data_IF_681288461713
#
_entry.id   IF_681288461713
#
_cell.length_a   1.000
_cell.length_b   1.000
_cell.length_c   1.000
_cell.angle_alpha   90.00
_cell.angle_beta   90.00
_cell.angle_gamma   90.00
#
_symmetry.space_group_name_H-M   'P 1'
#
loop_
_entity.id
_entity.type
_entity.pdbx_description
1 polymer ?
#
# COMPACT_ATOMS: atom_id res chain seq x y z
N UNK A 1 -12.61 -23.57 35.69
CA UNK A 1 -12.55 -22.35 36.38
C UNK A 1 -13.18 -21.46 35.90
N UNK A 2 -14.82 -21.82 36.94
CA UNK A 2 -15.57 -20.89 37.09
C UNK A 2 -15.04 -20.25 38.11
N UNK A 3 -14.50 -18.41 38.04
CA UNK A 3 -14.59 -17.69 39.07
C UNK A 3 -14.59 -16.27 38.63
N UNK A 4 -15.46 -15.09 38.65
CA UNK A 4 -15.21 -14.03 39.71
C UNK A 4 -14.73 -12.87 38.04
N UNK A 5 -16.40 -12.22 37.11
CA UNK A 5 -16.47 -11.17 36.79
C UNK A 5 -17.73 -10.22 37.00
N UNK A 6 -18.55 -10.86 37.68
CA UNK A 6 -19.61 -10.04 38.33
C UNK A 6 -19.69 -9.43 39.38
N UNK A 7 -18.61 -9.30 40.26
CA UNK A 7 -18.76 -8.57 41.27
C UNK A 7 -17.77 -6.77 41.13
N UNK A 8 -17.66 -6.57 39.64
CA UNK A 8 -17.40 -5.10 39.56
C UNK A 8 -18.02 -3.77 39.48
N UNK A 9 -19.27 -4.41 38.93
CA UNK A 9 -20.67 -3.59 38.79
C UNK A 9 -21.66 -2.68 39.95
N UNK A 10 -21.47 -3.93 40.95
CA UNK A 10 -22.64 -3.49 42.28
C UNK A 10 -21.71 -2.60 43.34
N UNK A 11 -20.23 -2.16 43.17
CA UNK A 11 -19.88 -1.25 43.79
C UNK A 11 -19.82 0.15 44.12
N UNK A 12 -20.11 0.79 42.23
CA UNK A 12 -20.19 1.75 41.75
C UNK A 12 -21.37 2.53 42.33
N UNK A 13 -22.68 1.92 42.78
CA UNK A 13 -23.98 2.49 42.81
C UNK A 13 -24.16 2.69 44.67
N UNK A 14 -23.71 2.39 45.62
CA UNK A 14 -24.01 2.43 46.70
C UNK A 14 -23.20 3.74 47.29
N UNK A 15 -22.76 4.42 46.83
CA UNK A 15 -21.55 5.74 47.35
C UNK A 15 -21.51 7.20 47.01
N UNK A 16 -23.43 7.13 46.76
CA UNK A 16 -23.87 8.62 46.42
C UNK A 16 -25.25 8.90 47.06
N UNK A 17 -25.56 8.21 47.96
CA UNK A 17 -26.80 8.33 48.71
C UNK A 17 -26.35 8.54 50.26
N UNK A 18 -25.25 8.75 50.79
CA UNK A 18 -25.69 9.08 51.90
C UNK A 18 -23.74 10.52 52.31
N UNK A 19 -24.69 11.45 53.05
CA UNK A 19 -23.68 12.32 53.60
C UNK A 19 -23.45 13.59 52.83
N UNK A 20 -24.76 14.52 52.42
CA UNK A 20 -24.43 15.93 52.95
C UNK A 20 -25.07 16.31 54.16
N UNK A 21 -24.79 16.22 55.43
CA UNK A 21 -24.32 17.63 55.82
C UNK A 21 -25.69 18.03 56.51
N UNK A 22 -26.29 17.94 57.27
CA UNK A 22 -25.78 18.43 58.96
C UNK A 22 -26.93 19.83 59.19
N UNK A 23 -26.91 20.09 60.66
CA UNK A 23 -27.03 21.09 61.32
C UNK A 23 -28.78 20.70 61.73
N UNK A 24 -29.04 20.52 63.48
CA UNK A 24 -29.53 21.22 64.36
C UNK A 24 -30.58 21.24 64.44
N UNK A 25 -31.95 20.61 65.32
CA UNK A 25 -31.22 20.52 66.89
C UNK A 25 -32.30 19.78 67.74
N UNK A 26 -31.90 18.44 68.56
CA UNK A 26 -31.97 17.78 69.77
C UNK A 26 -32.82 18.86 71.01
N UNK A 27 -34.45 18.19 71.48
CA UNK A 27 -34.90 18.59 71.97
C UNK A 27 -35.72 16.83 72.87
N UNK A 28 -35.29 16.50 73.51
CA UNK A 28 -35.51 16.35 75.00
C UNK A 28 -37.45 15.52 74.94
N UNK A 29 -37.67 14.58 75.58
CA UNK A 29 -38.59 13.99 76.19
C UNK A 29 -40.58 14.50 76.54
N UNK A 30 -41.29 13.83 76.00
CA UNK A 30 -41.68 13.23 77.14
C UNK A 30 -43.04 12.25 76.62
N UNK A 31 -43.51 11.45 77.49
CA UNK A 31 -44.75 10.43 77.30
C UNK A 31 -45.74 11.43 78.32
N UNK A 32 -46.65 12.05 76.83
CA UNK A 32 -48.00 13.00 77.22
C UNK A 32 -49.27 12.21 77.16
N UNK A 33 -49.41 11.19 77.19
CA UNK A 33 -51.43 10.38 77.64
C UNK A 33 -52.11 11.13 76.94
N UNK A 34 -52.53 10.66 76.08
CA UNK A 34 -54.03 11.16 75.10
C UNK A 34 -54.88 12.02 75.76
N UNK A 35 -54.90 13.04 75.87
CA UNK A 35 -56.29 14.33 76.48
C UNK A 35 -56.51 14.91 75.12
N UNK A 36 -57.18 14.08 74.02
CA UNK A 36 -57.85 14.73 73.08
C UNK A 36 -58.59 15.60 73.28
N UNK A 37 -58.45 17.14 73.48
CA UNK A 37 -59.32 18.21 73.33
C UNK A 37 -58.43 18.90 72.50
N UNK A 38 -59.11 18.25 71.04
CA UNK A 38 -58.80 19.09 69.97
C UNK A 38 -59.37 20.30 70.22
N UNK A 39 -58.58 21.43 70.60
CA UNK A 39 -58.86 23.07 70.20
C UNK A 39 -58.64 22.72 68.52
N UNK A 40 -59.86 22.93 67.78
CA UNK A 40 -59.30 23.56 66.69
C UNK A 40 -58.93 24.86 66.29
N UNK A 41 -57.50 24.64 66.66
CA UNK A 41 -56.69 25.71 66.17
C UNK A 41 -56.95 25.96 64.84
N UNK A 42 -57.89 27.26 64.86
CA UNK A 42 -57.95 28.09 63.18
C UNK A 42 -56.79 28.72 62.77
N UNK A 43 -55.92 27.97 61.93
CA UNK A 43 -54.23 28.43 62.14
C UNK A 43 -54.81 29.73 61.42
N UNK A 44 -54.07 30.13 61.81
CA UNK A 44 -53.12 31.60 60.86
C UNK A 44 -51.78 31.26 61.05
N UNK A 45 -51.58 31.25 59.62
CA UNK A 45 -50.28 30.81 59.35
C UNK A 45 -49.42 32.35 58.91
N UNK A 46 -48.10 32.25 59.39
CA UNK A 46 -47.56 32.68 58.72
C UNK A 46 -46.95 33.17 56.89
N UNK A 47 -46.31 33.50 56.36
CA UNK A 47 -45.85 34.08 55.34
C UNK A 47 -44.96 32.75 55.17
N UNK A 48 -44.88 32.16 54.18
CA UNK A 48 -44.15 31.04 53.94
C UNK A 48 -42.54 31.46 53.87
N UNK A 49 -41.41 30.97 54.05
CA UNK A 49 -40.16 30.89 54.22
C UNK A 49 -39.15 29.54 53.65
N UNK A 50 -38.95 30.17 52.41
CA UNK A 50 -37.90 29.64 52.08
C UNK A 50 -36.33 29.04 52.73
N UNK A 51 -36.38 27.56 52.65
CA UNK A 51 -35.13 27.32 53.58
C UNK A 51 -33.91 26.76 52.65
N UNK A 52 -34.81 26.26 50.96
CA UNK A 52 -33.83 25.83 50.23
C UNK A 52 -34.12 26.47 48.90
N UNK A 53 -33.43 27.22 48.24
CA UNK A 53 -33.93 27.47 47.10
C UNK A 53 -33.94 26.04 45.90
N UNK A 54 -35.08 26.16 45.25
CA UNK A 54 -34.94 25.22 43.79
C UNK A 54 -33.74 25.62 42.95
N UNK A 55 -33.31 24.77 42.21
CA UNK A 55 -32.08 24.39 41.53
C UNK A 55 -32.33 24.04 39.98
N UNK A 56 -31.84 23.97 39.06
CA UNK A 56 -31.96 23.81 37.75
C UNK A 56 -32.43 21.74 37.88
N UNK A 57 -32.14 21.53 38.90
CA UNK A 57 -32.17 19.23 39.13
C UNK A 57 -33.13 19.00 40.47
N UNK A 58 -32.99 19.95 41.25
CA UNK A 58 -32.95 19.70 42.44
C UNK A 58 -34.38 20.56 42.95
N UNK A 59 -35.26 19.69 44.04
CA UNK A 59 -36.56 20.38 44.12
C UNK A 59 -35.97 21.45 45.92
N UNK A 60 -37.00 22.67 45.46
CA UNK A 60 -37.04 23.44 46.59
C UNK A 60 -37.56 23.10 48.33
N UNK A 61 -37.31 23.74 48.90
CA UNK A 61 -38.01 23.41 50.05
C UNK A 61 -38.37 25.08 51.02
N UNK A 62 -39.77 25.00 51.32
CA UNK A 62 -40.17 26.37 51.65
C UNK A 62 -41.06 25.30 53.33
N UNK A 63 -41.27 25.84 54.64
CA UNK A 63 -41.85 26.11 55.79
C UNK A 63 -42.62 27.31 56.47
N UNK A 64 -43.51 27.02 57.30
CA UNK A 64 -44.15 28.41 57.70
C UNK A 64 -44.78 27.60 59.20
N UNK A 65 -45.10 28.46 59.94
CA UNK A 65 -45.68 28.12 61.54
C UNK A 65 -46.54 28.97 61.80
N UNK A 66 -47.39 28.40 62.67
CA UNK A 66 -49.08 28.93 62.89
C UNK A 66 -48.49 30.31 64.14
N UNK A 67 -49.05 31.21 63.82
CA UNK A 67 -48.59 32.38 64.89
C UNK A 67 -49.36 31.90 66.46
N UNK A 68 -49.80 31.20 66.76
CA UNK A 68 -50.97 30.92 67.73
C UNK A 68 -50.46 29.37 68.24
N UNK A 69 -50.19 28.46 68.07
CA UNK A 69 -50.00 26.87 68.04
C UNK A 69 -48.69 26.52 67.66
N UNK A 70 -47.49 27.35 67.29
CA UNK A 70 -46.61 26.96 66.80
C UNK A 70 -46.33 26.03 65.89
N UNK A 71 -47.50 25.18 65.39
CA UNK A 71 -47.10 24.16 64.80
C UNK A 71 -46.44 24.38 63.41
N UNK A 72 -46.27 23.57 62.66
CA UNK A 72 -45.42 23.81 61.46
C UNK A 72 -45.55 23.19 60.30
N UNK A 73 -45.70 23.43 59.12
CA UNK A 73 -46.36 23.00 57.63
C UNK A 73 -45.26 23.59 57.15
N UNK A 74 -44.92 22.61 55.82
CA UNK A 74 -43.98 22.67 54.65
C UNK A 74 -43.98 21.92 53.44
N UNK A 75 -43.57 22.02 52.62
CA UNK A 75 -43.73 21.83 51.15
C UNK A 75 -42.49 22.12 50.16
N UNK A 76 -42.07 21.15 49.28
CA UNK A 76 -41.83 21.20 47.91
C UNK A 76 -41.78 22.12 46.96
N UNK A 77 -40.53 23.09 46.48
CA UNK A 77 -41.24 23.37 45.71
C UNK A 77 -40.07 22.94 44.40
N UNK A 78 -40.52 23.00 43.33
CA UNK A 78 -40.67 22.06 42.26
C UNK A 78 -38.87 22.27 41.70
N UNK A 79 -38.34 21.77 41.09
CA UNK A 79 -37.12 22.60 40.38
C UNK A 79 -37.56 23.39 39.29
N UNK A 80 -36.43 23.96 39.12
CA UNK A 80 -36.80 25.36 38.13
C UNK A 80 -36.72 24.46 36.51
N UNK A 81 -36.09 23.68 36.22
CA UNK A 81 -35.54 23.28 34.62
C UNK A 81 -34.91 24.37 34.35
N UNK A 82 -34.22 25.45 35.01
CA UNK A 82 -33.67 26.70 33.80
C UNK A 82 -32.72 26.46 34.41
N UNK A 83 -31.85 25.93 32.63
CA UNK A 83 -30.23 25.51 32.76
C UNK A 83 -29.53 26.73 32.43
N UNK A 84 -28.54 27.37 33.41
CA UNK A 84 -27.45 28.22 32.96
C UNK A 84 -26.64 27.51 31.82
N UNK A 85 -26.20 27.34 30.75
CA UNK A 85 -25.48 26.44 29.56
C UNK A 85 -23.95 27.46 29.84
N UNK A 86 -23.05 26.72 29.37
CA UNK A 86 -21.89 26.84 28.90
C UNK A 86 -22.22 27.24 27.43
N UNK A 87 -20.85 27.90 26.81
CA UNK A 87 -20.92 27.88 25.23
C UNK A 87 -20.45 26.59 24.58
N UNK A 88 -21.13 26.43 23.25
CA UNK A 88 -20.63 25.23 22.42
C UNK A 88 -19.42 25.04 22.15
N UNK A 89 -18.83 24.08 22.67
CA UNK A 89 -17.71 23.61 21.94
C UNK A 89 -17.90 22.39 21.46
N UNK A 90 -17.28 22.57 19.86
CA UNK A 90 -16.96 21.25 18.96
C UNK A 90 -16.09 20.83 18.96
N UNK A 91 -16.36 19.13 18.67
CA UNK A 91 -15.39 18.09 18.61
C UNK A 91 -14.04 18.80 17.77
N UNK A 92 -13.25 17.88 18.43
CA UNK A 92 -11.48 18.30 17.56
C UNK A 92 -11.46 18.36 15.98
N UNK A 93 -12.25 17.42 15.77
CA UNK A 93 -12.16 16.55 14.14
C UNK A 93 -13.47 17.47 13.20
N UNK A 94 -13.00 18.51 12.58
CA UNK A 94 -13.61 19.47 11.67
C UNK A 94 -14.11 18.82 10.45
N UNK A 95 -13.10 18.16 9.93
CA UNK A 95 -13.43 17.76 8.35
C UNK A 95 -14.27 16.72 8.17
N UNK A 96 -15.19 15.79 9.60
CA UNK A 96 -16.08 15.32 9.07
C UNK A 96 -17.44 15.61 10.22
N UNK A 97 -18.51 14.84 9.53
CA UNK A 97 -19.51 15.20 11.12
C UNK A 97 -19.48 14.79 12.12
N UNK A 98 -20.07 15.72 13.39
CA UNK A 98 -19.23 15.84 14.65
C UNK A 98 -20.53 16.59 15.16
N UNK A 99 -20.24 16.68 16.60
CA UNK A 99 -21.06 17.44 17.26
C UNK A 99 -20.33 18.84 18.10
N UNK A 100 -21.59 19.56 18.49
CA UNK A 100 -21.14 20.45 19.33
C UNK A 100 -21.82 20.43 20.88
N UNK A 101 -21.22 20.45 21.63
CA UNK A 101 -21.92 19.98 23.36
C UNK A 101 -21.20 20.98 24.09
N UNK A 102 -22.75 21.19 24.83
CA UNK A 102 -22.47 22.33 26.00
C UNK A 102 -22.90 21.16 27.56
N UNK A 103 -23.01 21.92 28.70
CA UNK A 103 -23.05 21.24 29.80
C UNK A 103 -24.07 22.62 30.51
N UNK A 104 -24.76 22.59 31.67
CA UNK A 104 -25.39 23.36 32.36
C UNK A 104 -24.00 23.73 33.52
N UNK A 105 -23.81 24.36 34.15
CA UNK A 105 -23.00 24.94 35.13
C UNK A 105 -23.18 24.42 36.53
N UNK A 106 -24.56 24.06 36.18
CA UNK A 106 -24.93 23.89 38.22
C UNK A 106 -24.86 22.30 38.04
N UNK A 107 -25.93 21.92 37.21
CA UNK A 107 -26.07 20.29 37.34
C UNK A 107 -25.45 19.39 36.41
N UNK A 108 -24.36 19.88 35.07
CA UNK A 108 -23.45 19.29 34.36
C UNK A 108 -24.68 18.46 33.26
N UNK A 109 -25.71 18.73 33.37
CA UNK A 109 -26.51 17.95 32.24
C UNK A 109 -26.39 18.19 31.16
N UNK A 110 -26.05 17.43 30.11
CA UNK A 110 -25.25 17.79 28.61
C UNK A 110 -26.42 18.02 27.33
N UNK A 111 -25.77 19.17 26.83
CA UNK A 111 -26.73 18.77 25.57
C UNK A 111 -26.01 18.73 24.36
N UNK A 112 -26.09 18.45 23.41
CA UNK A 112 -26.20 17.88 21.84
C UNK A 112 -26.39 18.52 20.94
N UNK A 113 -25.70 19.13 19.74
CA UNK A 113 -26.30 19.44 18.51
C UNK A 113 -24.92 18.84 17.49
N UNK A 114 -26.05 18.21 16.21
CA UNK A 114 -25.07 17.73 15.02
C UNK A 114 -24.55 18.78 14.56
N UNK A 115 -23.46 18.58 13.84
CA UNK A 115 -22.58 19.96 12.79
C UNK A 115 -21.98 18.92 11.56
N UNK A 116 -22.47 19.38 10.63
CA UNK A 116 -21.59 18.91 9.44
C UNK A 116 -20.39 19.28 9.00
N UNK A 117 -19.42 18.23 8.85
CA UNK A 117 -18.20 18.32 8.50
C UNK A 117 -17.87 19.64 7.32
N UNK A 118 -16.92 20.06 7.37
CA UNK A 118 -16.84 21.28 6.02
C UNK A 118 -15.87 20.76 4.90
N UNK A 119 -16.08 19.28 4.99
CA UNK A 119 -14.98 18.51 3.68
C UNK A 119 -13.55 18.73 3.50
N UNK A 120 -12.85 19.29 4.50
CA UNK A 120 -11.90 19.63 4.07
C UNK A 120 -10.48 18.77 4.86
N UNK A 121 -10.45 18.09 3.87
CA UNK A 121 -9.69 17.12 4.27
C UNK A 121 -8.06 17.28 4.18
N UNK A 122 -7.32 17.00 5.12
CA UNK A 122 -5.55 17.39 5.12
C UNK A 122 -5.16 15.46 5.04
N UNK A 123 -4.80 15.49 3.56
CA UNK A 123 -4.50 14.16 3.41
C UNK A 123 -2.66 13.97 3.59
N UNK A 124 -3.07 12.78 3.82
CA UNK A 124 -1.09 12.36 4.13
C UNK A 124 -0.80 12.01 2.45
N UNK A 125 0.65 11.78 1.99
CA UNK A 125 1.09 11.26 0.67
C UNK A 125 0.21 10.13 0.30
N UNK A 126 -0.15 10.21 -1.20
CA UNK A 126 -0.62 9.14 -1.83
C UNK A 126 0.27 7.86 -1.72
N UNK A 127 -0.40 6.50 -1.28
CA UNK A 127 0.10 5.43 -1.24
C UNK A 127 -0.27 4.51 -2.32
N UNK A 128 1.14 3.60 -3.07
CA UNK A 128 0.26 3.18 -4.38
C UNK A 128 -0.10 1.65 -3.88
N UNK A 129 -1.19 1.28 -3.89
CA UNK A 129 -1.80 -0.15 -3.65
C UNK A 129 -1.16 -0.98 -4.69
N UNK A 130 -1.55 -1.13 -5.78
CA UNK A 130 -1.13 -1.68 -6.76
C UNK A 130 -0.68 -0.84 -8.03
N UNK A 131 0.60 -1.28 -8.04
CA UNK A 131 1.13 -1.00 -9.70
C UNK A 131 0.23 -0.79 -10.68
N UNK A 132 0.49 -0.24 -12.04
CA UNK A 132 -0.52 0.11 -13.16
C UNK A 132 0.85 -1.01 -13.89
N UNK A 133 -0.04 -1.80 -15.20
CA UNK A 133 0.67 -2.27 -16.10
C UNK A 133 0.57 -2.00 -17.46
N UNK A 134 0.90 -3.14 -18.66
CA UNK A 134 0.14 -2.67 -20.03
C UNK A 134 -0.98 -2.85 -20.29
N UNK A 135 -2.14 -3.69 -19.17
CA UNK A 135 -3.11 -3.61 -19.46
C UNK A 135 -4.19 -3.69 -18.48
N UNK A 136 -3.38 -3.50 -17.38
CA UNK A 136 -4.37 -3.07 -16.03
C UNK A 136 -3.93 -2.40 -15.22
N UNK A 137 -5.33 -1.38 -14.72
CA UNK A 137 -5.08 -0.37 -13.91
C UNK A 137 -4.58 -0.64 -12.69
N UNK A 138 -3.79 0.22 -11.95
CA UNK A 138 -3.47 0.32 -10.65
C UNK A 138 -4.57 1.21 -9.80
N UNK A 139 -4.15 1.30 -8.17
CA UNK A 139 -4.62 1.70 -7.25
C UNK A 139 -3.82 2.65 -6.30
N UNK A 140 -4.51 3.68 -6.13
CA UNK A 140 -3.57 4.51 -5.11
C UNK A 140 -4.48 4.68 -3.75
N UNK A 141 -4.44 5.06 -2.45
CA UNK A 141 -4.96 5.65 -1.55
C UNK A 141 -4.18 6.71 -0.48
N UNK A 142 -5.07 7.49 -0.17
CA UNK A 142 -4.43 8.58 1.17
C UNK A 142 -5.49 8.49 2.10
N UNK A 143 -5.32 8.74 2.91
CA UNK A 143 -5.93 8.81 4.38
C UNK A 143 -5.95 10.08 4.95
N UNK A 144 -7.04 10.88 5.55
CA UNK A 144 -7.37 12.07 6.18
C UNK A 144 -6.75 11.75 7.62
N UNK A 145 -5.85 12.65 7.64
CA UNK A 145 -4.64 12.61 9.18
C UNK A 145 -5.96 13.47 10.76
N UNK A 146 -7.42 13.64 10.15
CA UNK A 146 -7.45 14.16 11.14
C UNK A 146 -8.83 13.39 11.51
N UNK A 147 -9.77 13.31 10.24
CA UNK A 147 -10.88 11.65 10.93
C UNK A 147 -10.36 10.31 10.07
N UNK A 148 -9.43 10.37 9.87
CA UNK A 148 -9.42 8.63 8.94
C UNK A 148 -10.02 8.38 8.08
N UNK A 149 -10.39 9.21 7.12
CA UNK A 149 -11.42 8.50 6.21
C UNK A 149 -10.40 8.66 4.99
N UNK A 150 -10.49 7.54 4.28
CA UNK A 150 -9.80 7.36 2.64
C UNK A 150 -10.50 7.63 1.58
N UNK A 151 -9.36 7.88 0.79
CA UNK A 151 -9.66 8.46 -0.31
C UNK A 151 -9.29 7.41 -1.68
N UNK A 152 -9.70 7.12 -2.61
CA UNK A 152 -9.07 6.30 -3.62
C UNK A 152 -8.62 6.73 -5.16
N UNK A 153 -7.75 6.81 -5.79
CA UNK A 153 -7.41 6.97 -7.42
C UNK A 153 -7.40 5.82 -7.71
N UNK A 154 -7.22 5.86 -9.40
CA UNK A 154 -6.93 4.82 -10.26
C UNK A 154 -5.62 5.63 -10.98
N UNK A 155 -4.69 4.82 -11.07
CA UNK A 155 -3.32 4.71 -11.96
C UNK A 155 -3.65 3.89 -12.96
N UNK A 156 -4.28 4.33 -14.45
CA UNK A 156 -4.34 4.19 -15.84
C UNK A 156 -3.50 3.19 -16.12
N UNK A 157 -3.61 2.25 -16.94
CA UNK A 157 -2.92 1.30 -17.89
C UNK A 157 -2.09 2.26 -18.38
N UNK A 158 -0.95 1.39 -18.69
CA UNK A 158 0.35 2.02 -19.25
C UNK A 158 0.47 1.08 -20.61
N UNK A 159 -0.02 0.93 -22.28
CA UNK A 159 0.62 -0.16 -22.79
C UNK A 159 1.93 0.00 -23.02
N UNK A 160 3.08 0.60 -22.65
CA UNK A 160 4.29 0.96 -23.02
C UNK A 160 4.87 0.48 -21.58
N UNK A 161 4.06 0.11 -20.33
CA UNK A 161 4.85 -0.89 -19.52
C UNK A 161 4.48 -2.27 -19.33
N UNK A 162 5.54 -2.91 -20.44
CA UNK A 162 5.71 -4.41 -20.76
C UNK A 162 6.91 -4.98 -19.76
N UNK A 163 6.23 -6.14 -19.04
CA UNK A 163 7.35 -7.05 -18.44
C UNK A 163 7.74 -8.26 -19.96
N UNK A 164 8.58 -7.93 -20.21
CA UNK A 164 9.38 -9.00 -21.33
C UNK A 164 10.57 -9.72 -20.82
N UNK A 165 10.25 -10.91 -21.47
CA UNK A 165 10.76 -12.41 -21.83
C UNK A 165 11.98 -11.67 -21.97
N UNK A 166 12.82 -12.47 -21.68
CA UNK A 166 14.53 -12.36 -22.52
C UNK A 166 14.34 -12.70 -23.91
N UNK A 167 14.87 -12.35 -24.75
CA UNK A 167 14.94 -12.69 -26.05
C UNK A 167 15.06 -14.41 -26.11
N UNK A 168 14.62 -14.72 -27.02
CA UNK A 168 14.39 -16.66 -27.89
C UNK A 168 14.76 -16.35 -29.19
N UNK A 169 15.59 -17.23 -29.87
CA UNK A 169 16.21 -17.31 -31.42
C UNK A 169 15.05 -18.36 -31.95
N UNK A 170 14.47 -17.89 -32.45
CA UNK A 170 13.34 -18.54 -33.38
C UNK A 170 13.91 -18.73 -35.10
N UNK A 171 15.22 -17.77 -35.34
CA UNK A 171 16.07 -18.26 -36.90
C UNK A 171 17.41 -17.94 -36.14
N UNK A 172 17.79 -19.22 -35.87
CA UNK A 172 19.42 -18.61 -35.47
C UNK A 172 20.15 -17.89 -36.99
N UNK A 173 21.30 -16.95 -36.80
CA UNK A 173 22.04 -16.23 -37.31
C UNK A 173 22.94 -17.11 -37.93
N UNK A 174 23.29 -16.64 -39.79
CA UNK A 174 24.74 -17.47 -40.00
C UNK A 174 25.26 -16.72 -40.61
N UNK A 175 26.46 -16.96 -41.38
CA UNK A 175 27.66 -16.46 -41.80
C UNK A 175 26.97 -15.50 -43.05
N UNK A 176 25.78 -16.09 -43.41
CA UNK A 176 25.10 -15.69 -45.06
C UNK A 176 23.78 -15.02 -44.59
N UNK A 177 23.66 -15.38 -44.12
CA UNK A 177 21.68 -15.05 -43.74
C UNK A 177 21.81 -14.21 -41.91
N UNK A 178 21.00 -13.35 -41.80
CA UNK A 178 20.38 -12.72 -40.58
C UNK A 178 19.64 -13.14 -40.13
N UNK A 179 19.44 -13.76 -38.65
CA UNK A 179 18.42 -14.15 -38.24
C UNK A 179 17.28 -13.80 -37.61
N UNK A 180 16.53 -14.45 -36.30
CA UNK A 180 15.42 -13.40 -35.60
C UNK A 180 15.58 -14.14 -34.58
N UNK A 181 15.12 -13.09 -33.64
CA UNK A 181 14.87 -13.66 -32.00
C UNK A 181 13.14 -12.80 -31.87
N UNK A 182 12.58 -13.50 -30.70
CA UNK A 182 11.68 -12.95 -30.44
C UNK A 182 11.55 -12.81 -28.90
N UNK A 183 10.73 -12.25 -28.16
CA UNK A 183 10.53 -12.12 -26.98
C UNK A 183 9.14 -11.74 -26.30
N UNK A 184 8.17 -11.78 -25.44
CA UNK A 184 6.84 -11.96 -25.23
C UNK A 184 6.74 -11.42 -23.84
N UNK A 185 5.88 -9.94 -23.88
CA UNK A 185 5.03 -9.60 -22.25
C UNK A 185 4.67 -10.59 -21.70
N UNK A 186 4.93 -10.88 -20.37
CA UNK A 186 4.95 -11.87 -19.46
C UNK A 186 2.87 -11.47 -19.32
N UNK A 187 2.62 -9.64 -19.30
CA UNK A 187 1.25 -9.77 -18.62
C UNK A 187 -0.17 -10.05 -19.91
N UNK A 188 0.36 -9.25 -21.26
CA UNK A 188 -0.31 -9.03 -22.17
C UNK A 188 -0.50 -10.04 -23.06
N UNK A 189 0.99 -10.96 -23.45
CA UNK A 189 1.08 -11.85 -24.50
C UNK A 189 1.41 -11.36 -25.77
N UNK A 190 1.76 -10.15 -25.68
CA UNK A 190 2.38 -9.19 -27.17
C UNK A 190 3.62 -9.75 -27.02
N UNK A 191 3.99 -9.97 -28.13
CA UNK A 191 5.05 -10.30 -29.35
C UNK A 191 5.75 -9.64 -29.85
N UNK A 192 6.92 -9.00 -29.61
CA UNK A 192 7.95 -8.63 -30.31
C UNK A 192 9.37 -9.20 -31.12
N UNK A 193 9.00 -8.58 -32.44
CA UNK A 193 10.03 -9.61 -32.95
C UNK A 193 10.88 -9.30 -33.74
N UNK A 194 12.84 -9.06 -33.81
CA UNK A 194 13.79 -8.33 -33.84
C UNK A 194 14.67 -9.48 -35.13
N UNK A 195 15.19 -8.40 -35.97
CA UNK A 195 16.52 -8.94 -36.90
C UNK A 195 17.30 -9.08 -35.85
N UNK A 196 18.40 -9.90 -36.35
CA UNK A 196 19.72 -10.21 -35.69
C UNK A 196 20.63 -10.29 -36.75
N UNK A 197 21.63 -10.07 -36.41
CA UNK A 197 23.22 -9.34 -37.50
C UNK A 197 23.48 -10.75 -37.91
N UNK A 198 23.92 -11.09 -38.79
CA UNK A 198 24.87 -12.06 -39.65
C UNK A 198 25.95 -12.17 -38.56
N UNK A 199 26.12 -13.56 -38.66
CA UNK A 199 27.56 -14.46 -37.87
C UNK A 199 28.54 -13.39 -38.39
N UNK A 200 30.14 -12.94 -37.41
CA UNK A 200 30.69 -12.62 -38.47
C UNK A 200 31.35 -13.90 -38.87
N UNK A 201 31.75 -14.05 -39.87
CA UNK A 201 32.53 -15.06 -40.48
C UNK A 201 33.82 -15.51 -40.29
N UNK A 202 34.52 -16.45 -39.70
CA UNK A 202 35.70 -16.93 -39.72
C UNK A 202 35.99 -18.45 -40.05
N UNK A 203 37.26 -18.26 -40.49
CA UNK A 203 38.09 -19.75 -40.91
C UNK A 203 39.12 -20.12 -40.17
N UNK A 204 39.44 -21.37 -40.44
CA UNK A 204 40.74 -21.82 -40.06
C UNK A 204 40.59 -23.17 -40.35
N UNK A 205 41.77 -23.52 -41.22
CA UNK A 205 42.18 -24.40 -42.33
C UNK A 205 42.94 -25.67 -40.77
N UNK A 206 42.61 -26.55 -41.52
CA UNK A 206 43.72 -27.85 -40.99
C UNK A 206 44.88 -27.69 -40.47
N UNK A 207 45.66 -26.90 -41.55
CA UNK A 207 47.40 -26.62 -41.87
C UNK A 207 47.27 -25.59 -42.74
N UNK A 208 48.36 -25.04 -41.65
CA UNK A 208 48.58 -23.46 -42.28
C UNK A 208 49.86 -23.55 -43.42
N UNK A 209 51.04 -24.46 -43.29
CA UNK A 209 51.97 -25.11 -43.94
C UNK A 209 51.86 -26.36 -44.14
N UNK A 210 52.93 -26.51 -45.36
CA UNK A 210 53.35 -27.83 -45.71
C UNK A 210 54.43 -28.00 -46.77
N UNK A 211 55.13 -29.07 -46.78
CA UNK A 211 56.42 -29.34 -47.26
C UNK A 211 55.77 -30.81 -47.90
N UNK A 212 56.09 -30.77 -49.84
CA UNK A 212 55.77 -31.50 -50.42
C UNK A 212 56.87 -31.93 -51.24
N UNK A 213 57.07 -33.86 -51.66
CA UNK A 213 57.93 -33.59 -52.98
C UNK A 213 57.13 -33.66 -54.07
N UNK A 214 57.78 -33.74 -55.35
CA UNK A 214 57.43 -32.98 -56.60
C UNK A 214 56.29 -34.63 -57.03
N UNK A 215 55.24 -34.30 -57.42
CA UNK A 215 54.34 -35.15 -57.70
C UNK A 215 53.08 -35.79 -56.56
N UNK A 216 53.39 -35.48 -55.05
CA UNK A 216 53.10 -35.96 -53.96
C UNK A 216 51.64 -34.80 -54.01
N UNK A 217 50.58 -35.31 -53.25
CA UNK A 217 49.44 -34.80 -53.32
C UNK A 217 48.84 -34.66 -51.42
N UNK A 218 47.76 -33.93 -51.31
CA UNK A 218 47.55 -33.68 -49.73
C UNK A 218 45.68 -32.82 -50.12
N UNK A 219 45.33 -33.40 -49.08
CA UNK A 219 43.86 -32.56 -49.09
C UNK A 219 43.57 -31.75 -47.85
N UNK A 220 43.49 -29.96 -48.60
CA UNK A 220 43.48 -28.69 -47.50
C UNK A 220 41.87 -29.06 -47.01
N UNK A 221 42.03 -29.91 -45.71
CA UNK A 221 40.69 -29.72 -45.00
C UNK A 221 40.38 -28.27 -43.78
N UNK A 222 39.27 -27.99 -44.16
CA UNK A 222 39.06 -27.06 -43.02
C UNK A 222 38.93 -27.46 -41.48
N UNK A 223 39.51 -26.97 -40.34
CA UNK A 223 39.39 -27.69 -38.76
C UNK A 223 38.12 -26.82 -38.08
N UNK A 224 37.64 -25.48 -38.79
CA UNK A 224 36.93 -24.66 -38.08
C UNK A 224 36.21 -23.37 -39.25
N UNK A 225 34.78 -23.36 -39.23
CA UNK A 225 34.02 -22.20 -40.13
C UNK A 225 33.06 -22.03 -39.28
N UNK A 226 32.61 -20.43 -39.73
CA UNK A 226 31.37 -20.34 -38.80
C UNK A 226 30.19 -20.93 -39.85
N UNK A 227 29.10 -21.16 -38.66
CA UNK A 227 27.77 -21.54 -39.47
C UNK A 227 27.01 -21.91 -40.15
N UNK A 228 26.79 -22.27 -41.23
CA UNK A 228 25.81 -21.67 -42.53
C UNK A 228 27.06 -21.48 -43.40
N UNK A 229 28.41 -21.35 -43.41
CA UNK A 229 29.04 -20.48 -44.77
C UNK A 229 29.29 -21.81 -45.60
N UNK A 230 30.07 -21.55 -46.75
CA UNK A 230 30.32 -22.26 -47.65
C UNK A 230 31.76 -21.83 -49.11
N UNK A 231 32.30 -22.82 -48.29
CA UNK A 231 33.47 -22.82 -49.84
C UNK A 231 33.35 -22.21 -51.16
N UNK A 232 33.54 -20.92 -51.33
CA UNK A 232 33.04 -20.52 -52.26
C UNK A 232 34.17 -21.21 -53.35
N UNK A 233 35.30 -20.79 -53.43
CA UNK A 233 36.62 -21.85 -53.93
C UNK A 233 38.16 -21.59 -53.47
N UNK A 234 38.65 -22.52 -53.90
CA UNK A 234 40.19 -23.00 -53.91
C UNK A 234 41.26 -22.05 -55.13
N UNK A 235 42.22 -21.60 -54.28
CA UNK A 235 42.78 -20.56 -55.50
C UNK A 235 44.69 -21.17 -55.28
N UNK A 236 45.39 -21.04 -55.86
CA UNK A 236 46.76 -21.05 -55.92
C UNK A 236 47.32 -19.85 -56.47
N UNK A 237 48.03 -19.34 -55.85
CA UNK A 237 49.03 -18.07 -56.04
C UNK A 237 49.85 -18.66 -57.67
N UNK A 238 50.31 -19.75 -57.11
CA UNK A 238 51.55 -20.10 -58.30
C UNK A 238 51.05 -21.84 -59.04
N UNK A 239 50.10 -21.90 -60.20
CA UNK A 239 49.35 -22.88 -60.74
C UNK A 239 51.26 -23.53 -60.81
N UNK A 240 52.04 -23.40 -61.74
CA UNK A 240 52.90 -23.94 -62.11
C UNK A 240 53.91 -24.88 -60.76
N UNK A 241 53.81 -24.19 -59.63
CA UNK A 241 54.65 -24.94 -58.40
C UNK A 241 53.34 -26.19 -57.55
N UNK A 242 52.12 -25.47 -57.17
CA UNK A 242 51.20 -26.69 -57.06
C UNK A 242 49.79 -26.08 -57.41
N UNK A 243 48.91 -26.78 -57.65
CA UNK A 243 47.29 -27.17 -58.28
C UNK A 243 46.54 -26.98 -56.83
N UNK A 244 45.68 -26.75 -57.04
CA UNK A 244 44.08 -27.17 -55.84
C UNK A 244 42.88 -27.45 -56.73
N UNK A 245 42.21 -28.36 -56.60
CA UNK A 245 40.68 -28.33 -57.26
C UNK A 245 39.60 -28.36 -56.27
N UNK A 246 38.57 -28.89 -56.56
CA UNK A 246 37.54 -28.25 -56.34
C UNK A 246 37.36 -28.46 -54.89
N UNK A 247 37.80 -29.86 -54.76
CA UNK A 247 37.57 -31.12 -53.17
C UNK A 247 38.79 -30.47 -52.38
N UNK A 248 39.43 -29.61 -53.34
CA UNK A 248 40.50 -28.60 -52.41
C UNK A 248 41.72 -29.76 -52.08
N UNK A 249 41.58 -31.21 -52.94
CA UNK A 249 43.21 -31.51 -53.31
C UNK A 249 44.31 -31.08 -54.12
N UNK A 250 45.39 -30.83 -52.79
CA UNK A 250 46.92 -29.67 -53.71
C UNK A 250 47.60 -30.64 -53.60
N UNK A 251 47.88 -30.29 -55.21
CA UNK A 251 49.02 -31.16 -56.10
C UNK A 251 50.26 -30.47 -56.39
N UNK A 252 51.67 -31.40 -55.88
CA UNK A 252 53.16 -30.27 -56.15
C UNK A 252 53.38 -30.94 -57.88
N UNK A 253 53.73 -29.40 -58.32
CA UNK A 253 53.83 -29.81 -59.68
C UNK A 253 55.79 -29.57 -59.75
N UNK A 254 56.09 -28.86 -59.82
CA UNK A 254 57.92 -28.20 -59.49
C UNK A 254 58.07 -27.30 -58.19
N UNK A 255 59.71 -27.43 -57.82
CA UNK A 255 60.09 -27.22 -57.07
C UNK A 255 59.79 -25.33 -56.85
N UNK A 256 59.30 -25.29 -55.45
CA UNK A 256 59.00 -23.54 -55.31
C UNK A 256 57.85 -23.08 -53.97
N UNK A 257 57.67 -21.96 -53.69
CA UNK A 257 56.54 -21.76 -53.01
C UNK A 257 55.68 -21.66 -53.67
N UNK A 258 54.43 -22.09 -52.97
CA UNK A 258 52.88 -21.21 -53.49
C UNK A 258 52.00 -21.56 -52.06
N UNK A 259 51.34 -20.30 -52.46
CA UNK A 259 50.03 -20.27 -51.13
C UNK A 259 48.75 -20.64 -51.73
N UNK A 260 48.24 -21.34 -51.27
CA UNK A 260 46.89 -21.96 -51.37
C UNK A 260 45.85 -21.37 -50.72
N UNK A 261 44.76 -20.65 -51.51
CA UNK A 261 43.72 -19.65 -50.46
C UNK A 261 42.27 -20.35 -50.46
N UNK A 262 41.68 -20.33 -49.49
CA UNK A 262 40.57 -21.20 -49.54
C UNK A 262 39.46 -19.83 -49.32
N UNK A 263 38.52 -19.90 -50.44
CA UNK A 263 37.69 -18.38 -50.08
C UNK A 263 36.55 -18.87 -49.70
N UNK A 264 35.31 -18.25 -49.10
CA UNK A 264 34.37 -18.47 -48.33
C UNK A 264 33.40 -17.58 -49.16
N UNK A 265 31.72 -18.05 -49.34
CA UNK A 265 30.65 -17.60 -49.75
C UNK A 265 30.44 -16.10 -48.88
N UNK A 266 30.88 -16.18 -47.61
CA UNK A 266 31.05 -14.96 -46.46
C UNK A 266 31.91 -13.99 -46.98
N UNK A 267 32.65 -14.19 -47.94
CA UNK A 267 34.25 -13.56 -48.48
C UNK A 267 35.29 -13.65 -47.27
N UNK A 268 35.15 -14.40 -46.25
CA UNK A 268 36.08 -14.78 -45.74
C UNK A 268 37.42 -15.39 -46.25
N UNK A 269 38.51 -15.07 -45.71
CA UNK A 269 39.65 -16.10 -47.05
C UNK A 269 40.87 -17.18 -45.53
N UNK A 270 41.23 -18.06 -45.93
CA UNK A 270 42.51 -18.72 -44.99
C UNK A 270 43.45 -19.37 -46.01
N UNK A 271 44.30 -18.92 -45.42
CA UNK A 271 45.51 -19.56 -46.49
C UNK A 271 46.48 -20.46 -46.02
N UNK A 272 46.99 -21.07 -46.57
CA UNK A 272 48.11 -22.50 -46.97
C UNK A 272 49.27 -22.26 -47.80
N UNK A 273 50.48 -22.59 -46.75
CA UNK A 273 51.84 -21.86 -47.73
C UNK A 273 52.57 -23.56 -48.04
N UNK A 274 52.76 -23.57 -49.25
CA UNK A 274 52.82 -25.07 -49.35
C UNK A 274 54.62 -24.68 -50.52
N UNK A 275 55.37 -25.54 -49.95
CA UNK A 275 56.78 -25.67 -50.40
C UNK A 275 57.16 -26.75 -51.16
N UNK A 276 57.66 -26.91 -52.58
CA UNK A 276 57.63 -27.88 -52.95
C UNK A 276 59.20 -28.34 -53.13
N UNK A 277 59.73 -29.26 -52.39
CA UNK A 277 61.05 -29.53 -52.25
C UNK A 277 61.82 -30.65 -53.60
#
# INVERSE_FOLDING_TARGET
MVYNEEIVEIKGKIQMKKYKNVIMISILLALHISLNVKAECIHEWTEWKTLIEPTCSEEGYQTRECLKCYESDSRYIPETGIHTWTEWKADDVLCADGKYTRECKECYKTETKFRKGNGNHRYSKWYVITEANCTNNGKKERECLDCFYYEYEIIPSNSSLHEWSSWSSIVYATALKTGKSERECYVCHTVEVKKTKKLKAKITLSLKKKILKVGKSFTLGLKRYTYGDKISKFLSSNKKVATVNKKGRVTAKKKGKAKITVRMKSGCKATCNVTVK
#
